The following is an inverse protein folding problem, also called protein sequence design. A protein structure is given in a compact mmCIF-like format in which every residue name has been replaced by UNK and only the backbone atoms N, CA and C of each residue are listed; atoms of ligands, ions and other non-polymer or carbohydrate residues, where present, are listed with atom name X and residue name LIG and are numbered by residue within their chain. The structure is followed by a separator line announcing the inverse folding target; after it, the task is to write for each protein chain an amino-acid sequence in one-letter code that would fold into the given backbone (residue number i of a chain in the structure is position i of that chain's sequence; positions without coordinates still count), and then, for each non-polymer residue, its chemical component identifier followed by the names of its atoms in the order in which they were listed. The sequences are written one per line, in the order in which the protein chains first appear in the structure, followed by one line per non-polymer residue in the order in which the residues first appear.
data_IF_952559474792
#
_entry.id   IF_952559474792
#
_cell.length_a   1.000
_cell.length_b   1.000
_cell.length_c   1.000
_cell.angle_alpha   90.00
_cell.angle_beta   90.00
_cell.angle_gamma   90.00
#
_symmetry.space_group_name_H-M   'P 1'
#
loop_
_entity.id
_entity.type
_entity.pdbx_description
1 polymer ?
#
# COMPACT_ATOMS: atom_id res chain seq x y z
N UNK A 1 12.65 -12.01 -16.73
CA UNK A 1 13.73 -12.83 -16.79
C UNK A 1 13.70 -13.80 -16.78
N UNK A 2 12.59 -14.35 -15.77
CA UNK A 2 12.24 -16.27 -15.54
C UNK A 2 11.70 -16.39 -16.86
N UNK A 3 10.93 -16.15 -17.86
CA UNK A 3 10.69 -16.50 -19.24
C UNK A 3 12.13 -17.30 -20.16
N UNK A 4 12.97 -17.25 -19.95
CA UNK A 4 13.49 -17.58 -20.78
C UNK A 4 14.50 -18.86 -19.26
N UNK A 5 14.40 -19.87 -20.45
CA UNK A 5 14.85 -21.43 -19.74
C UNK A 5 16.44 -21.27 -19.25
N UNK A 6 17.34 -20.31 -19.50
CA UNK A 6 18.81 -20.90 -19.53
C UNK A 6 18.79 -19.29 -17.66
N UNK A 7 17.47 -18.52 -17.52
CA UNK A 7 17.81 -18.14 -16.21
C UNK A 7 17.41 -18.70 -15.60
N UNK A 8 16.38 -19.53 -15.36
CA UNK A 8 15.91 -20.25 -14.64
C UNK A 8 17.08 -21.21 -14.36
N UNK A 9 17.60 -21.97 -14.95
CA UNK A 9 18.75 -23.43 -14.87
C UNK A 9 19.58 -22.35 -14.05
N UNK A 10 20.28 -21.40 -14.41
CA UNK A 10 21.14 -20.46 -13.46
C UNK A 10 21.06 -19.91 -11.91
N UNK A 11 19.36 -19.72 -11.92
CA UNK A 11 18.94 -19.28 -10.88
C UNK A 11 18.64 -20.48 -9.53
N UNK A 12 18.22 -22.04 -10.42
CA UNK A 12 18.18 -23.01 -9.81
C UNK A 12 20.09 -23.25 -8.80
N UNK A 13 21.19 -23.14 -9.64
CA UNK A 13 21.96 -23.30 -8.95
C UNK A 13 22.73 -22.22 -8.07
N UNK A 14 22.32 -21.21 -7.86
CA UNK A 14 22.74 -20.37 -6.64
C UNK A 14 21.71 -19.99 -5.49
N UNK A 15 20.37 -20.40 -5.99
CA UNK A 15 19.73 -20.25 -4.54
C UNK A 15 19.07 -21.64 -4.19
N UNK A 16 19.71 -22.47 -3.15
CA UNK A 16 19.52 -23.79 -2.88
C UNK A 16 18.47 -23.08 -1.67
N UNK A 17 17.48 -23.77 -2.03
CA UNK A 17 16.70 -24.27 -1.11
C UNK A 17 14.67 -23.50 -1.69
N UNK A 18 15.31 -22.74 -3.32
CA UNK A 18 14.04 -22.02 -3.99
C UNK A 18 13.50 -22.91 -4.89
N UNK A 19 12.85 -23.56 -5.49
CA UNK A 19 12.15 -24.91 -5.58
C UNK A 19 11.69 -24.42 -7.20
N UNK A 20 11.95 -24.54 -7.93
CA UNK A 20 11.31 -24.10 -9.77
C UNK A 20 10.74 -25.25 -10.47
N UNK A 21 9.07 -25.06 -10.63
CA UNK A 21 8.62 -26.36 -10.73
C UNK A 21 8.82 -26.58 -12.46
N UNK A 22 9.42 -25.89 -13.41
CA UNK A 22 9.57 -25.89 -14.50
C UNK A 22 10.90 -25.49 -14.92
N UNK A 23 11.47 -25.63 -15.96
CA UNK A 23 11.98 -24.75 -16.76
C UNK A 23 11.85 -22.99 -17.23
N UNK A 24 11.12 -22.64 -17.56
CA UNK A 24 10.74 -21.34 -17.46
C UNK A 24 9.04 -20.60 -17.08
N UNK A 25 9.35 -19.58 -16.34
CA UNK A 25 7.64 -19.02 -16.26
C UNK A 25 6.79 -18.70 -17.52
N UNK A 26 5.83 -19.31 -17.82
CA UNK A 26 4.89 -19.83 -18.89
C UNK A 26 3.76 -18.99 -18.65
N UNK A 27 2.53 -18.57 -18.78
CA UNK A 27 1.44 -18.11 -18.40
C UNK A 27 0.66 -18.68 -18.68
N UNK A 28 0.58 -19.54 -19.47
CA UNK A 28 -0.52 -20.66 -20.11
C UNK A 28 0.72 -21.94 -20.20
N UNK A 29 0.90 -22.74 -19.30
CA UNK A 29 1.10 -23.87 -19.27
C UNK A 29 0.68 -24.92 -19.74
N UNK A 30 0.06 -25.31 -21.22
CA UNK A 30 0.13 -26.79 -21.42
C UNK A 30 0.63 -27.74 -20.03
N UNK A 31 -0.56 -29.06 -20.42
CA UNK A 31 -0.16 -29.52 -19.02
C UNK A 31 0.78 -30.72 -19.45
N UNK A 32 1.30 -30.81 -20.44
CA UNK A 32 2.39 -31.26 -20.99
C UNK A 32 3.85 -30.36 -20.69
N UNK A 33 3.84 -28.73 -20.93
CA UNK A 33 4.67 -28.39 -20.77
C UNK A 33 6.18 -28.32 -19.64
N UNK A 34 6.97 -27.50 -19.72
CA UNK A 34 8.51 -27.76 -18.72
C UNK A 34 8.28 -26.17 -18.66
N UNK A 35 7.12 -25.29 -18.67
CA UNK A 35 6.30 -24.16 -18.03
C UNK A 35 5.70 -24.14 -16.11
N UNK A 36 6.29 -22.62 -16.38
CA UNK A 36 5.04 -22.79 -14.59
C UNK A 36 4.99 -21.55 -14.35
N UNK A 37 3.56 -21.13 -14.10
CA UNK A 37 3.23 -19.78 -13.69
C UNK A 37 3.33 -19.57 -11.91
N UNK A 38 3.17 -18.10 -11.90
CA UNK A 38 3.80 -17.94 -10.83
C UNK A 38 2.88 -18.39 -9.20
N UNK A 39 1.89 -18.42 -9.66
CA UNK A 39 1.28 -19.80 -8.42
C UNK A 39 1.82 -20.96 -7.65
N UNK A 40 2.37 -21.74 -9.40
CA UNK A 40 2.84 -22.96 -8.78
C UNK A 40 4.35 -23.06 -8.70
N UNK A 41 5.16 -21.58 -8.61
CA UNK A 41 6.41 -21.41 -7.88
C UNK A 41 5.65 -21.12 -6.88
N UNK A 42 4.79 -20.15 -6.13
CA UNK A 42 4.54 -20.20 -4.72
C UNK A 42 4.53 -21.20 -4.18
N UNK A 43 3.19 -22.16 -4.59
CA UNK A 43 3.14 -23.18 -3.87
C UNK A 43 4.02 -23.94 -3.83
N UNK A 44 5.17 -24.35 -4.58
CA UNK A 44 6.46 -25.18 -4.60
C UNK A 44 7.53 -24.78 -3.14
N UNK A 45 7.23 -23.25 -2.92
CA UNK A 45 7.97 -22.45 -2.22
C UNK A 45 7.68 -22.24 -0.93
N UNK A 46 6.32 -22.58 -0.31
CA UNK A 46 5.68 -22.28 0.94
C UNK A 46 6.33 -22.75 2.20
N UNK A 47 7.10 -23.59 2.22
CA UNK A 47 7.95 -23.77 3.31
C UNK A 47 9.04 -22.35 4.04
N UNK A 48 8.65 -21.46 3.20
CA UNK A 48 9.18 -19.97 3.79
C UNK A 48 8.14 -18.71 3.27
N UNK A 49 8.53 -17.74 4.10
CA UNK A 49 8.14 -16.75 3.67
C UNK A 49 8.78 -16.22 2.35
N UNK A 50 7.59 -15.81 1.07
CA UNK A 50 8.00 -14.92 0.36
C UNK A 50 7.56 -13.67 -0.12
N UNK A 51 8.39 -12.50 -0.47
CA UNK A 51 8.53 -11.13 -0.61
C UNK A 51 8.43 -10.80 -2.20
N UNK A 52 7.46 -10.04 -2.21
CA UNK A 52 7.36 -9.32 -3.30
C UNK A 52 7.82 -8.17 -3.24
N UNK A 53 8.98 -7.23 -3.94
CA UNK A 53 9.22 -5.74 -4.08
C UNK A 53 9.26 -5.15 -4.85
N UNK A 54 8.75 -4.27 -4.66
CA UNK A 54 8.02 -3.28 -6.45
C UNK A 54 6.77 -4.26 -6.96
N UNK A 55 6.36 -4.92 -6.62
CA UNK A 55 5.20 -5.55 -7.36
C UNK A 55 5.08 -6.88 -7.56
N UNK A 56 4.42 -8.03 -7.63
CA UNK A 56 4.41 -8.78 -9.16
C UNK A 56 3.99 -8.40 -10.47
N UNK A 57 4.79 -9.25 -11.30
CA UNK A 57 3.99 -8.77 -12.71
C UNK A 57 2.69 -8.78 -13.05
N UNK A 58 1.84 -7.89 -13.47
CA UNK A 58 0.08 -7.49 -13.92
C UNK A 58 0.16 -8.71 -14.84
N UNK A 59 1.09 -9.04 -15.60
CA UNK A 59 0.74 -9.82 -16.67
C UNK A 59 0.21 -11.31 -16.40
N UNK A 60 0.37 -11.99 -14.80
CA UNK A 60 0.75 -13.28 -14.32
C UNK A 60 -0.67 -12.81 -13.64
N UNK A 61 -1.95 -13.05 -13.16
CA UNK A 61 -3.22 -13.43 -12.27
C UNK A 61 -2.96 -14.37 -11.58
N UNK A 62 -2.20 -15.99 -12.07
CA UNK A 62 -3.01 -17.26 -11.70
C UNK A 62 -2.82 -17.01 -9.88
N UNK A 63 -1.57 -16.00 -9.10
CA UNK A 63 -1.43 -16.35 -7.92
C UNK A 63 -2.79 -15.79 -7.07
N UNK A 64 -3.43 -14.74 -8.00
CA UNK A 64 -4.54 -14.10 -6.92
C UNK A 64 -5.52 -14.58 -6.62
N UNK A 65 -5.99 -15.60 -6.52
CA UNK A 65 -7.18 -16.57 -6.07
C UNK A 65 -6.41 -17.36 -5.11
N UNK A 66 -4.97 -17.98 -4.57
CA UNK A 66 -4.95 -18.41 -4.17
C UNK A 66 -3.65 -17.92 -3.11
N UNK A 67 -3.20 -16.80 -3.37
CA UNK A 67 -2.44 -16.19 -2.39
C UNK A 67 -2.83 -14.39 -2.38
N UNK A 68 -2.78 -13.98 -0.98
CA UNK A 68 -2.94 -12.63 -1.06
C UNK A 68 -1.88 -11.97 -0.25
N UNK A 69 -1.53 -10.68 -0.48
CA UNK A 69 -0.83 -9.48 -0.61
C UNK A 69 -0.69 -8.98 0.77
N UNK A 70 0.08 -9.56 1.74
CA UNK A 70 0.21 -8.68 2.72
C UNK A 70 1.08 -7.77 2.92
N UNK A 71 0.69 -6.21 3.19
CA UNK A 71 2.24 -5.08 3.60
C UNK A 71 3.23 -5.46 4.37
N UNK A 72 4.44 -5.28 4.02
CA UNK A 72 5.50 -5.65 4.88
C UNK A 72 6.75 -4.45 4.31
N UNK A 73 6.57 -2.79 4.83
CA UNK A 73 7.13 -1.49 4.17
C UNK A 73 7.02 -1.74 2.54
N UNK A 74 8.27 -2.14 2.17
CA UNK A 74 8.16 -1.27 0.24
C UNK A 74 8.26 -2.82 -0.40
N UNK A 75 7.67 -3.80 0.56
CA UNK A 75 7.33 -5.36 -0.13
C UNK A 75 6.29 -5.60 0.61
N UNK A 76 5.88 -7.00 0.01
CA UNK A 76 4.40 -7.25 0.35
C UNK A 76 5.05 -9.09 0.71
N UNK A 77 4.67 -9.64 1.50
CA UNK A 77 4.50 -10.85 1.72
C UNK A 77 3.52 -11.26 0.60
N UNK A 78 3.55 -12.60 -0.07
CA UNK A 78 2.62 -13.31 -0.58
C UNK A 78 2.44 -14.51 0.14
N UNK A 79 0.85 -14.58 0.68
CA UNK A 79 0.74 -15.47 1.68
C UNK A 79 -0.53 -15.99 1.13
N UNK A 80 -0.59 -17.92 1.35
CA UNK A 80 -1.88 -18.49 1.09
C UNK A 80 -3.30 -17.57 1.92
N UNK A 81 -4.16 -17.82 0.43
CA UNK A 81 -5.47 -17.30 1.26
C UNK A 81 -6.18 -18.14 2.60
N UNK A 82 -5.87 -19.43 2.91
CA UNK A 82 -6.04 -19.92 3.89
C UNK A 82 -5.73 -19.46 4.87
N UNK A 83 -4.70 -18.53 5.03
CA UNK A 83 -3.90 -18.19 6.34
C UNK A 83 -4.62 -17.18 6.70
N UNK A 84 -4.65 -17.44 8.37
CA UNK A 84 -5.23 -16.41 9.11
C UNK A 84 -4.52 -15.14 9.39
N UNK A 85 -5.27 -14.25 8.60
CA UNK A 85 -4.76 -12.73 9.35
C UNK A 85 -4.90 -12.29 10.71
N UNK A 86 -4.48 -11.90 11.69
CA UNK A 86 -4.34 -10.88 12.82
C UNK A 86 -4.19 -9.77 12.62
N UNK A 87 -4.98 -8.93 11.94
CA UNK A 87 -4.55 -7.50 11.62
C UNK A 87 -3.84 -6.67 12.68
N UNK A 88 -4.10 -6.33 13.87
CA UNK A 88 -3.38 -5.67 14.88
C UNK A 88 -2.13 -6.22 15.40
N UNK A 89 -1.53 -7.42 15.19
CA UNK A 89 -0.54 -8.36 15.29
C UNK A 89 0.28 -7.98 13.97
N UNK A 90 -0.32 -8.27 13.03
CA UNK A 90 0.62 -7.73 11.74
C UNK A 90 0.73 -6.26 11.56
N UNK A 91 -0.05 -5.49 11.80
CA UNK A 91 0.32 -4.20 11.76
C UNK A 91 1.59 -3.79 12.98
N UNK A 92 1.71 -3.93 14.07
CA UNK A 92 2.47 -4.26 14.98
C UNK A 92 3.41 -5.06 14.57
N UNK A 93 3.68 -5.75 14.13
CA UNK A 93 4.69 -6.52 13.52
C UNK A 93 5.63 -5.59 12.45
N UNK A 94 5.08 -4.55 11.82
CA UNK A 94 5.93 -4.46 10.76
C UNK A 94 5.71 -2.68 10.66
N UNK A 95 5.14 -1.93 12.27
CA UNK A 95 5.54 -0.53 11.78
C UNK A 95 6.81 0.19 11.92
N UNK A 96 8.24 -0.54 12.89
CA UNK A 96 8.89 -0.47 12.26
C UNK A 96 9.60 0.24 10.96
N UNK A 97 9.07 -0.92 9.97
CA UNK A 97 9.32 -1.05 8.20
C UNK A 97 9.26 0.22 8.05
N UNK A 98 8.50 1.32 8.65
CA UNK A 98 7.91 2.61 7.79
C UNK A 98 8.72 3.54 8.78
N UNK A 99 9.42 3.50 9.77
CA UNK A 99 10.21 4.33 10.65
C UNK A 99 11.45 5.21 9.21
N UNK A 100 10.95 5.76 8.08
CA UNK A 100 12.01 6.22 7.20
C UNK A 100 11.86 7.84 7.33
N UNK A 101 13.21 8.13 7.81
CA UNK A 101 13.19 9.23 7.93
C UNK A 101 13.97 10.42 7.15
N UNK A 102 14.41 9.82 5.80
CA UNK A 102 15.08 10.64 4.52
C UNK A 102 13.74 11.94 4.49
N UNK A 103 14.24 12.86 3.88
CA UNK A 103 13.14 14.05 3.47
C UNK A 103 12.51 13.33 2.00
N UNK A 104 11.48 13.40 1.68
CA UNK A 104 11.00 12.94 0.22
C UNK A 104 11.73 13.25 -1.01
N UNK A 105 12.33 14.38 -1.12
CA UNK A 105 12.63 15.53 -1.68
C UNK A 105 14.59 16.15 -1.83
N UNK A 106 15.23 14.92 -0.85
CA UNK A 106 16.45 15.48 -1.06
C UNK A 106 16.97 14.69 -1.68
N UNK A 107 16.91 13.71 -2.84
CA UNK A 107 18.12 13.10 -3.56
C UNK A 107 17.67 14.40 -5.01
N UNK A 108 18.96 13.67 -6.26
CA UNK A 108 18.39 14.76 -7.40
C UNK A 108 17.46 14.22 -8.20
N UNK A 109 16.65 14.76 -8.84
CA UNK A 109 16.26 14.04 -10.41
C UNK A 109 16.94 12.91 -10.94
N UNK A 110 16.11 12.02 -11.62
CA UNK A 110 16.30 10.69 -12.04
C UNK A 110 17.56 9.94 -11.57
N UNK A 111 17.43 10.02 -10.04
CA UNK A 111 18.58 9.63 -9.17
C UNK A 111 17.61 8.10 -8.69
N UNK A 112 18.47 7.01 -8.81
CA UNK A 112 17.90 5.83 -8.02
C UNK A 112 17.96 6.01 -6.31
N UNK A 113 18.17 6.93 -6.20
CA UNK A 113 18.27 7.32 -4.59
C UNK A 113 16.86 7.87 -4.24
N UNK A 114 16.18 8.66 -4.98
CA UNK A 114 15.07 9.36 -5.50
C UNK A 114 14.14 8.20 -5.21
N UNK A 115 14.20 7.68 -6.85
CA UNK A 115 12.95 6.27 -6.89
C UNK A 115 13.01 5.32 -5.41
N UNK A 116 13.56 5.13 -5.00
CA UNK A 116 13.81 4.33 -3.52
C UNK A 116 13.43 4.93 -2.37
N UNK A 117 13.70 6.24 -2.50
CA UNK A 117 13.08 7.37 -1.17
C UNK A 117 11.53 7.43 -1.30
N UNK A 118 11.18 7.56 -2.84
CA UNK A 118 9.89 7.44 -3.27
C UNK A 118 8.79 6.21 -2.78
N UNK A 119 9.44 5.12 -3.11
CA UNK A 119 8.89 3.76 -2.42
C UNK A 119 9.01 3.69 -0.94
N UNK A 120 9.67 3.91 -0.53
CA UNK A 120 9.86 4.40 0.95
C UNK A 120 8.54 5.16 2.02
N UNK A 121 8.36 6.48 0.96
CA UNK A 121 7.48 7.24 1.63
C UNK A 121 6.10 6.42 1.36
N UNK A 122 6.27 5.90 -0.24
CA UNK A 122 4.55 4.93 -0.15
C UNK A 122 4.38 3.93 0.31
N UNK A 123 5.49 3.19 0.80
CA UNK A 123 5.07 2.52 2.08
C UNK A 123 4.44 2.65 3.24
N UNK A 124 4.62 3.90 3.75
CA UNK A 124 3.96 4.73 5.05
C UNK A 124 2.38 4.10 4.60
N UNK A 125 1.77 4.31 3.65
CA UNK A 125 0.64 4.38 3.45
C UNK A 125 -0.14 2.27 2.94
N UNK A 126 0.85 1.80 2.62
CA UNK A 126 0.33 0.48 2.36
C UNK A 126 -0.47 -0.40 3.29
N UNK A 127 0.19 0.08 4.75
CA UNK A 127 -0.70 -0.54 5.65
C UNK A 127 -1.23 -0.36 6.37
N UNK A 128 -2.28 1.25 6.44
CA UNK A 128 -3.62 1.68 6.45
C UNK A 128 -4.45 1.11 5.26
N UNK A 129 -4.31 1.49 3.79
CA UNK A 129 -4.71 1.03 2.88
C UNK A 129 -5.68 -0.17 2.97
N UNK A 130 -4.56 -0.76 3.22
CA UNK A 130 -4.73 -2.72 3.83
C UNK A 130 -5.74 -2.58 4.52
N UNK A 131 -5.01 -2.25 5.70
CA UNK A 131 -6.50 -2.05 6.68
C UNK A 131 -8.04 -1.88 6.20
N UNK A 132 -8.13 -0.66 5.77
CA UNK A 132 -8.86 -0.26 5.27
C UNK A 132 -10.01 -0.93 4.11
N UNK A 133 -9.10 -1.54 2.98
CA UNK A 133 -9.74 -2.88 2.34
C UNK A 133 -10.28 -3.72 2.71
N UNK A 134 -9.86 -4.47 3.88
CA UNK A 134 -10.49 -5.00 4.73
C UNK A 134 -11.54 -5.05 5.17
N UNK A 135 -11.61 -3.58 5.94
CA UNK A 135 -13.19 -2.90 6.14
C UNK A 135 -14.26 -2.93 5.75
N UNK A 136 -13.93 -2.66 4.18
CA UNK A 136 -14.43 -2.48 3.34
C UNK A 136 -15.48 -3.46 3.00
N UNK A 137 -14.90 -4.72 2.99
CA UNK A 137 -15.20 -6.08 2.95
C UNK A 137 -15.72 -6.74 3.94
N UNK A 138 -16.08 -6.11 5.06
CA UNK A 138 -16.51 -7.11 6.28
C UNK A 138 -17.86 -5.99 6.88
N UNK A 139 -18.40 -6.53 7.62
CA UNK A 139 -19.55 -6.18 8.37
C UNK A 139 -20.17 -5.86 9.79
N UNK A 140 -19.91 -4.49 10.46
CA UNK A 140 -20.56 -5.24 11.67
C UNK A 140 -19.13 -4.67 12.45
N UNK A 141 -19.23 -5.26 13.99
CA UNK A 141 -17.95 -4.64 15.41
C UNK A 141 -16.16 -4.62 14.30
N UNK A 142 -16.60 -6.07 13.78
CA UNK A 142 -14.92 -5.65 13.11
C UNK A 142 -14.56 -5.05 12.01
N UNK A 143 -15.77 -4.21 11.32
CA UNK A 143 -15.17 -3.19 10.39
C UNK A 143 -15.31 -1.96 11.22
N UNK A 144 -15.19 -1.84 12.14
CA UNK A 144 -15.19 -0.12 12.64
C UNK A 144 -13.87 -0.51 13.90
N UNK A 145 -13.52 -1.70 14.28
CA UNK A 145 -12.18 -1.87 14.22
C UNK A 145 -11.09 -2.25 13.73
N UNK A 146 -11.42 -2.67 12.30
CA UNK A 146 -10.23 -1.90 11.11
C UNK A 146 -9.91 -0.86 10.52
N UNK A 147 -11.03 0.07 10.45
CA UNK A 147 -10.98 1.92 10.31
C UNK A 147 -10.47 2.25 11.36
N UNK A 148 -10.47 2.06 12.77
CA UNK A 148 -9.72 2.24 14.03
C UNK A 148 -8.32 2.20 13.66
N UNK A 149 -8.01 0.74 13.37
CA UNK A 149 -6.89 0.44 12.96
C UNK A 149 -5.87 1.27 11.96
N UNK A 150 -7.08 1.32 10.58
CA UNK A 150 -6.48 2.13 9.72
C UNK A 150 -5.25 3.39 10.10
N UNK A 151 -6.46 3.95 10.51
CA UNK A 151 -6.53 5.46 10.78
C UNK A 151 -4.96 5.59 12.00
N UNK A 152 -5.84 4.68 13.14
CA UNK A 152 -3.92 4.95 13.98
C UNK A 152 -2.87 4.64 13.22
N UNK A 153 -2.50 3.87 12.54
CA UNK A 153 -1.29 3.34 11.37
C UNK A 153 -0.96 4.90 10.35
N UNK A 154 -2.14 5.36 10.08
CA UNK A 154 -1.59 6.72 9.70
C UNK A 154 -1.28 7.76 10.53
N UNK A 155 -1.74 8.18 11.57
CA UNK A 155 -1.24 8.81 12.32
C UNK A 155 0.18 8.44 12.92
N UNK A 156 0.52 7.49 13.18
CA UNK A 156 1.79 7.17 13.79
C UNK A 156 2.79 6.80 12.44
N UNK A 157 2.52 6.04 10.95
CA UNK A 157 2.96 6.65 10.08
C UNK A 157 3.62 8.06 9.48
N UNK A 158 2.79 9.23 9.70
CA UNK A 158 3.24 10.14 9.37
C UNK A 158 3.51 10.99 10.29
N UNK A 159 4.01 10.44 11.14
CA UNK A 159 4.60 11.28 12.55
C UNK A 159 3.89 12.17 13.00
N UNK A 160 2.79 12.26 12.61
CA UNK A 160 1.70 13.33 12.70
C UNK A 160 1.05 13.08 14.23
N UNK A 161 1.26 13.74 15.37
CA UNK A 161 0.87 13.87 16.88
C UNK A 161 -0.48 14.00 16.54
N UNK A 162 -1.61 13.53 17.65
CA UNK A 162 -3.54 13.64 17.60
C UNK A 162 -4.02 14.90 17.80
N UNK A 163 -2.60 15.74 18.23
CA UNK A 163 -2.50 17.40 18.82
C UNK A 163 -2.69 18.19 16.64
N UNK A 164 -2.16 17.78 16.07
CA UNK A 164 -2.33 18.40 14.69
C UNK A 164 -3.02 18.71 13.57
N UNK A 165 -3.87 17.28 14.48
CA UNK A 165 -4.83 17.15 13.35
C UNK A 165 -6.33 17.84 13.95
N UNK A 166 -6.60 18.04 15.01
CA UNK A 166 -7.21 18.82 16.20
C UNK A 166 -7.76 20.20 15.57
N UNK A 167 -6.59 20.76 15.34
CA UNK A 167 -6.24 21.86 14.40
C UNK A 167 -7.36 21.82 12.99
N UNK A 168 -7.18 21.12 12.41
CA UNK A 168 -7.77 21.44 11.00
C UNK A 168 -9.42 20.57 11.08
N UNK A 169 -9.75 20.13 12.08
CA UNK A 169 -11.16 19.73 12.66
C UNK A 169 -11.82 21.27 13.98
N UNK A 170 -11.19 21.90 13.80
CA UNK A 170 -12.59 22.73 14.62
C UNK A 170 -13.39 23.40 13.82
N UNK A 171 -14.67 22.87 14.06
CA UNK A 171 -15.96 23.39 13.67
C UNK A 171 -15.31 24.98 13.92
N UNK A 172 -15.18 25.71 12.27
CA UNK A 172 -15.57 26.72 12.12
C UNK A 172 -16.29 27.84 13.21
N UNK A 173 -16.47 29.03 14.11
CA UNK A 173 -17.13 29.23 15.30
C UNK A 173 -18.55 29.75 14.57
N UNK A 174 -19.33 28.73 15.38
CA UNK A 174 -21.02 28.42 15.49
C UNK A 174 -21.73 29.99 14.73
N UNK A 175 -22.01 30.23 13.55
CA UNK A 175 -22.21 31.51 13.42
C UNK A 175 -23.21 31.92 15.14
N UNK A 176 -22.89 33.41 15.10
CA UNK A 176 -24.14 33.71 16.50
C UNK A 176 -25.03 34.78 15.50
N UNK A 177 -26.16 33.56 15.57
CA UNK A 177 -27.57 34.08 15.06
C UNK A 177 -27.81 34.67 16.41
N UNK A 178 -28.86 35.92 16.18
CA UNK A 178 -29.23 36.75 17.13
C UNK A 178 -30.86 35.89 17.82
N UNK A 179 -31.29 36.25 18.25
CA UNK A 179 -32.88 36.02 18.73
C UNK A 179 -33.73 35.63 17.84
N UNK A 180 -33.56 36.50 16.91
CA UNK A 180 -34.40 36.88 15.32
C UNK A 180 -34.15 35.99 14.47
N UNK A 181 -33.00 35.27 14.54
CA UNK A 181 -32.60 34.05 13.34
C UNK A 181 -31.64 34.27 12.38
N UNK A 182 -30.87 35.61 12.73
CA UNK A 182 -30.52 36.21 11.72
C UNK A 182 -28.32 36.06 11.91
N UNK A 183 -27.58 36.10 10.72
CA UNK A 183 -26.28 36.16 11.37
C UNK A 183 -25.67 37.29 11.54
N UNK A 184 -24.69 37.34 12.85
CA UNK A 184 -23.86 39.44 12.71
C UNK A 184 -22.62 38.74 12.02
N UNK A 185 -23.04 40.14 11.18
CA UNK A 185 -22.02 40.54 10.57
C UNK A 185 -21.86 40.07 9.17
N UNK A 186 -22.29 41.22 8.13
CA UNK A 186 -22.18 41.15 6.71
C UNK A 186 -20.94 42.59 6.43
N UNK A 187 -19.84 41.46 6.28
CA UNK A 187 -18.94 42.53 5.76
C UNK A 187 -19.35 42.35 3.90
N UNK A 188 -19.15 43.49 3.03
CA UNK A 188 -19.19 43.35 1.48
C UNK A 188 -18.51 42.35 1.00
N UNK A 189 -19.09 42.09 0.02
CA UNK A 189 -18.06 40.99 -0.33
C UNK A 189 -17.56 41.87 -2.02
N UNK A 190 -16.24 42.15 -2.07
CA UNK A 190 -16.21 43.16 -3.00
C UNK A 190 -15.79 42.15 -4.33
N UNK A 191 -16.05 42.37 -5.70
CA UNK A 191 -16.51 41.59 -6.67
C UNK A 191 -15.22 41.53 -7.01
N UNK A 192 -14.77 40.52 -7.52
CA UNK A 192 -13.62 40.48 -8.65
C UNK A 192 -13.28 41.18 -9.85
N UNK A 193 -12.69 42.63 -9.81
CA UNK A 193 -12.58 42.90 -11.18
C UNK A 193 -12.18 42.06 -12.18
N UNK A 194 -12.95 42.61 -13.83
CA UNK A 194 -12.72 42.13 -14.70
C UNK A 194 -11.48 42.41 -15.53
N UNK A 195 -10.60 41.63 -16.03
CA UNK A 195 -9.26 42.40 -16.28
C UNK A 195 -9.95 42.27 -18.10
N UNK A 196 -10.03 44.10 -17.89
CA UNK A 196 -10.22 44.76 -19.40
C UNK A 196 -8.77 44.49 -20.11
N UNK A 197 -8.06 44.46 -21.11
CA UNK A 197 -7.21 43.99 -22.28
C UNK A 197 -8.24 44.49 -23.26
N UNK A 198 -8.11 45.51 -24.08
CA UNK A 198 -8.24 45.83 -25.05
C UNK A 198 -7.39 45.58 -26.07
N UNK A 199 -8.00 45.36 -27.27
CA UNK A 199 -7.31 46.01 -28.72
C UNK A 199 -6.31 45.99 -29.01
#
# INVERSE_FOLDING_TARGET
MMTYGWYVAKLRRHLPGVNFPGRLWNLDPAEDSDGFTIERFLQHNTHRPVFACIGLSEGDPSWERTFSRWPWGVCEQLVPVTRRLHPEEWARSTQRLYDWRQPHDSFPLGSWERVANEEMWQARMKMPFFLFDLAERLEGIGQTRLYELSYDTVLTAQSLSPEELGGVLRPGPTPQLRADGRPVGGGVVEEPRRLEGGL
#
